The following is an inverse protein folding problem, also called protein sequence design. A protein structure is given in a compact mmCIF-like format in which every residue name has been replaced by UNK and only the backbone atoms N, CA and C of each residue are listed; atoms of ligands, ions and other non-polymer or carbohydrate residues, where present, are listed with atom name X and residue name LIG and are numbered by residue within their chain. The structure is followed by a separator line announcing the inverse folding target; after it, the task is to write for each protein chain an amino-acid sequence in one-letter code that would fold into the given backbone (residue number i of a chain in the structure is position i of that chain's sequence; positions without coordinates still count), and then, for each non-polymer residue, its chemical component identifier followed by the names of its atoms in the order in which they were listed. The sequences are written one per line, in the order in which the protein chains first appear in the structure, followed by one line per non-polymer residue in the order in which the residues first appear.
data_IF_344292676199
#
_entry.id   IF_344292676199
#
_cell.length_a   1.000
_cell.length_b   1.000
_cell.length_c   1.000
_cell.angle_alpha   90.00
_cell.angle_beta   90.00
_cell.angle_gamma   90.00
#
_symmetry.space_group_name_H-M   'P 1'
#
loop_
_entity.id
_entity.type
_entity.pdbx_description
1 polymer ?
#
# COMPACT_ATOMS: atom_id res chain seq x y z
N UNK A 1 -11.46 1.26 -16.52
CA UNK A 1 -10.00 0.26 -16.00
C UNK A 1 -9.69 1.24 -15.03
N UNK A 2 -9.89 -0.02 -13.61
CA UNK A 2 -8.49 0.81 -12.66
C UNK A 2 -7.27 0.08 -12.44
N UNK A 3 -6.48 1.34 -12.40
CA UNK A 3 -5.17 0.42 -12.27
C UNK A 3 -4.69 0.90 -11.18
N UNK A 4 -3.49 0.03 -10.79
CA UNK A 4 -2.70 -0.16 -9.13
C UNK A 4 -1.75 0.18 -10.12
N UNK A 5 -1.42 1.95 -9.97
CA UNK A 5 -0.18 2.36 -10.56
C UNK A 5 0.83 2.36 -9.07
N UNK A 6 1.71 2.94 -8.97
CA UNK A 6 2.77 3.00 -8.22
C UNK A 6 2.28 4.13 -6.94
N UNK A 7 1.53 4.81 -7.27
CA UNK A 7 1.34 6.05 -6.95
C UNK A 7 0.52 5.65 -5.11
N UNK A 8 0.19 4.78 -4.70
CA UNK A 8 -0.93 4.76 -3.43
C UNK A 8 0.96 3.69 -2.66
N UNK A 9 1.57 3.13 -3.59
CA UNK A 9 2.80 2.40 -2.88
C UNK A 9 3.76 3.71 -2.08
N UNK A 10 3.99 4.31 -3.20
CA UNK A 10 4.57 5.70 -2.73
C UNK A 10 3.64 6.55 -1.49
N UNK A 11 2.94 6.63 -1.33
CA UNK A 11 1.84 7.47 -0.43
C UNK A 11 1.99 6.71 1.20
N UNK A 12 1.76 5.23 0.94
CA UNK A 12 2.03 4.26 1.94
C UNK A 12 3.36 4.54 2.25
N UNK A 13 4.53 4.56 1.32
CA UNK A 13 5.12 4.59 2.02
C UNK A 13 6.24 5.90 2.98
N UNK A 14 5.41 6.97 2.16
CA UNK A 14 5.62 8.11 2.56
C UNK A 14 4.43 8.90 4.11
N UNK A 15 3.74 7.69 4.74
CA UNK A 15 2.72 7.69 5.72
C UNK A 15 1.60 8.60 5.73
N UNK A 16 1.32 8.52 4.24
CA UNK A 16 0.36 9.62 3.92
C UNK A 16 -1.15 8.80 3.94
N UNK A 17 -2.23 9.23 4.73
CA UNK A 17 -3.33 8.50 4.83
C UNK A 17 -3.80 8.10 3.58
N UNK A 18 -4.17 7.19 3.18
CA UNK A 18 -4.45 6.08 1.72
C UNK A 18 -5.20 5.62 1.84
N UNK A 19 -6.36 5.95 1.12
CA UNK A 19 -7.41 4.49 0.76
C UNK A 19 -7.36 4.31 -1.15
N UNK A 20 -7.42 3.21 -1.02
CA UNK A 20 -7.27 2.91 -2.18
C UNK A 20 -8.38 1.21 -2.92
N UNK A 21 -8.59 1.32 -3.69
CA UNK A 21 -9.44 0.00 -4.15
C UNK A 21 -8.94 -1.00 -5.78
N UNK A 22 -9.49 -2.36 -5.72
CA UNK A 22 -9.12 -2.55 -6.84
C UNK A 22 -10.19 -3.98 -7.17
N UNK A 23 -10.83 -4.06 -8.13
CA UNK A 23 -11.94 -4.95 -8.43
C UNK A 23 -10.75 -6.47 -8.57
N UNK A 24 -11.32 -7.17 -7.73
CA UNK A 24 -11.09 -9.03 -8.00
C UNK A 24 -11.06 -9.56 -8.84
N UNK A 25 -12.02 -9.27 -9.56
CA UNK A 25 -12.26 -9.99 -11.35
C UNK A 25 -11.01 -9.33 -12.41
N UNK A 26 -10.57 -8.32 -11.77
CA UNK A 26 -9.15 -7.64 -12.90
C UNK A 26 -8.31 -8.34 -12.04
N UNK A 27 -7.77 -8.38 -11.18
CA UNK A 27 -6.58 -8.37 -10.82
C UNK A 27 -7.05 -9.48 -9.32
N UNK A 28 -5.78 -10.72 -9.70
CA UNK A 28 -5.98 -11.68 -8.83
C UNK A 28 -4.25 -11.61 -8.30
N UNK A 29 -3.94 -11.21 -6.40
CA UNK A 29 -2.79 -11.16 -6.27
C UNK A 29 -2.22 -12.83 -6.31
N UNK A 30 -1.18 -12.42 -6.13
CA UNK A 30 -0.05 -13.66 -6.01
C UNK A 30 -0.52 -13.93 -4.63
N UNK A 31 -0.19 -15.49 -4.08
CA UNK A 31 -0.32 -16.19 -2.77
C UNK A 31 0.26 -15.49 -1.38
N UNK A 32 1.70 -15.56 -1.63
CA UNK A 32 2.27 -14.57 -1.17
C UNK A 32 2.05 -13.52 -0.44
N UNK A 33 1.43 -12.47 -1.69
CA UNK A 33 1.13 -11.25 -1.09
C UNK A 33 -0.19 -11.31 -0.34
N UNK A 34 -1.23 -11.84 -0.65
CA UNK A 34 -2.48 -12.07 0.30
C UNK A 34 -2.39 -11.83 1.79
N UNK A 35 -1.21 -12.27 2.34
CA UNK A 35 -1.49 -11.88 3.80
C UNK A 35 -1.60 -10.31 3.98
N UNK A 36 -0.71 -9.96 3.28
CA UNK A 36 -0.34 -8.02 3.09
C UNK A 36 -1.59 -7.33 2.71
N UNK A 37 -1.97 -7.93 1.79
CA UNK A 37 -3.50 -7.06 0.99
C UNK A 37 -4.74 -7.35 2.22
N UNK A 38 -4.65 -8.81 2.75
CA UNK A 38 -5.74 -9.37 3.72
C UNK A 38 -5.82 -8.11 5.04
N UNK A 39 -4.45 -7.98 5.45
CA UNK A 39 -4.41 -6.91 6.56
C UNK A 39 -4.54 -5.18 6.46
N UNK A 40 -4.36 -4.97 4.67
CA UNK A 40 -4.52 -3.54 4.54
C UNK A 40 -6.09 -3.44 4.27
N UNK A 41 -7.02 -4.39 3.57
CA UNK A 41 -8.26 -4.83 3.73
C UNK A 41 -9.01 -4.90 4.97
N UNK A 42 -8.62 -5.49 6.23
CA UNK A 42 -8.90 -5.38 7.71
C UNK A 42 -8.83 -4.22 8.31
N UNK A 43 -7.66 -3.38 7.78
CA UNK A 43 -7.84 -1.99 8.69
C UNK A 43 -8.49 -0.32 7.79
N UNK A 44 -9.39 -1.39 6.73
CA UNK A 44 -9.63 -0.04 5.83
C UNK A 44 -8.41 0.96 4.33
N UNK A 45 -7.84 0.48 4.53
CA UNK A 45 -6.38 1.13 3.55
C UNK A 45 -7.23 0.45 1.93
N UNK A 46 -7.30 -0.94 2.36
CA UNK A 46 -7.40 -1.57 0.80
C UNK A 46 -8.88 -1.88 0.41
N UNK A 47 -9.32 -1.67 -0.54
CA UNK A 47 -10.94 -2.07 -0.58
C UNK A 47 -11.10 -3.21 -1.89
N UNK A 48 -12.01 -3.83 -2.21
CA UNK A 48 -12.58 -4.12 -3.71
C UNK A 48 -13.82 -3.52 -4.16
N UNK A 49 -13.91 -2.26 -4.36
CA UNK A 49 -14.53 -1.47 -4.75
C UNK A 49 -14.82 -0.06 -4.53
N UNK A 50 -14.51 0.97 -5.06
CA UNK A 50 -15.24 2.22 -5.19
C UNK A 50 -15.91 2.69 -4.38
N UNK A 51 -17.30 1.80 -4.08
CA UNK A 51 -18.37 1.48 -3.87
C UNK A 51 -18.21 1.61 -1.90
N UNK A 52 -17.19 0.61 -1.67
CA UNK A 52 -16.97 0.11 -0.48
C UNK A 52 -16.05 1.29 0.16
N UNK A 53 -14.65 1.98 -0.56
CA UNK A 53 -13.88 2.96 -0.11
C UNK A 53 -14.71 4.02 -0.13
N UNK A 54 -15.73 4.63 -0.69
CA UNK A 54 -16.61 5.62 -0.34
C UNK A 54 -17.35 5.38 0.77
N UNK A 55 -17.90 4.34 1.32
CA UNK A 55 -18.71 4.43 2.30
C UNK A 55 -17.83 4.15 3.38
N UNK A 56 -16.50 3.63 3.35
CA UNK A 56 -15.38 3.58 4.55
C UNK A 56 -14.96 5.16 4.79
N UNK A 57 -14.62 5.78 3.47
CA UNK A 57 -14.17 7.15 3.71
C UNK A 57 -15.53 8.09 4.56
N UNK A 58 -16.23 8.00 4.27
CA UNK A 58 -17.75 8.93 4.45
C UNK A 58 -18.03 8.25 6.03
N UNK A 59 -17.87 7.27 6.60
CA UNK A 59 -17.68 6.66 7.63
C UNK A 59 -16.39 6.92 9.12
N UNK A 60 -15.66 7.85 8.25
CA UNK A 60 -14.81 8.33 8.99
C UNK A 60 -15.10 10.04 10.01
N UNK A 61 -16.31 10.54 9.20
CA UNK A 61 -17.09 11.17 10.00
C UNK A 61 -15.95 12.81 10.18
N UNK A 62 -15.26 13.00 8.88
CA UNK A 62 -13.81 14.16 8.77
C UNK A 62 -12.92 13.60 9.74
N UNK A 63 -12.41 12.97 10.44
CA UNK A 63 -11.48 12.66 11.11
C UNK A 63 -10.50 11.71 10.53
N UNK A 64 -9.96 11.35 9.82
CA UNK A 64 -9.55 10.46 8.89
C UNK A 64 -7.66 9.78 9.83
N UNK A 65 -7.84 11.17 9.78
CA UNK A 65 -5.91 11.53 10.93
C UNK A 65 -6.25 10.13 12.22
N UNK A 66 -7.36 10.38 13.32
CA UNK A 66 -7.51 9.59 13.94
C UNK A 66 -7.65 7.88 13.86
N UNK A 67 -8.34 7.41 12.58
CA UNK A 67 -8.01 6.03 12.10
C UNK A 67 -6.81 5.83 11.43
N UNK A 68 -6.20 6.65 10.70
CA UNK A 68 -4.75 6.63 10.08
C UNK A 68 -3.45 6.79 11.47
N UNK A 69 -3.38 7.02 12.44
CA UNK A 69 -2.53 7.35 12.78
C UNK A 69 -3.05 5.97 14.55
N UNK A 70 -4.08 5.03 13.91
CA UNK A 70 -4.43 3.74 15.17
C UNK A 70 -3.20 2.90 14.80
N UNK A 71 -2.96 2.09 15.87
CA UNK A 71 -1.55 0.73 15.71
C UNK A 71 -1.70 0.11 14.60
N UNK A 72 -3.21 -0.36 14.55
CA UNK A 72 -3.14 -1.35 13.97
C UNK A 72 -3.08 -0.79 11.93
N UNK A 73 -3.28 0.22 11.70
CA UNK A 73 -3.34 1.15 10.61
C UNK A 73 -1.82 0.79 10.11
N UNK A 74 -0.93 1.58 11.20
CA UNK A 74 0.64 1.60 10.96
C UNK A 74 0.88 0.54 10.76
N UNK A 75 0.83 -0.49 11.43
CA UNK A 75 1.54 -2.21 11.31
C UNK A 75 1.18 -2.81 10.14
N UNK A 76 -0.13 -2.62 9.65
CA UNK A 76 -0.52 -2.89 8.86
C UNK A 76 0.16 -2.37 7.29
N UNK A 77 0.29 -1.33 7.64
CA UNK A 77 0.65 -0.05 6.49
C UNK A 77 2.44 -0.55 6.45
N UNK A 78 3.05 -0.80 7.63
CA UNK A 78 4.18 -1.05 7.80
C UNK A 78 4.81 -2.13 7.34
N UNK A 79 4.02 -3.16 7.70
CA UNK A 79 4.40 -4.41 7.16
C UNK A 79 4.60 -4.84 5.48
N UNK A 80 3.37 -3.78 5.27
CA UNK A 80 3.32 -3.94 3.23
C UNK A 80 4.39 -2.94 2.91
N UNK A 81 4.87 -1.92 3.76
CA UNK A 81 5.48 -1.19 2.63
C UNK A 81 7.18 -2.00 3.49
N UNK A 82 7.61 -2.62 4.09
CA UNK A 82 8.65 -3.34 4.32
C UNK A 82 8.64 -4.27 3.25
N UNK A 83 7.50 -5.31 2.64
CA UNK A 83 7.49 -6.19 1.78
C UNK A 83 7.80 -5.37 0.04
N UNK A 84 7.08 -4.10 -0.10
CA UNK A 84 6.64 -4.04 -1.57
C UNK A 84 6.83 -2.67 -2.01
N UNK A 85 6.84 -1.74 -0.71
CA UNK A 85 7.32 -0.19 -1.01
C UNK A 85 8.70 0.05 -0.39
N UNK A 86 9.35 -0.95 0.10
CA UNK A 86 10.56 -0.19 0.58
C UNK A 86 11.64 -0.18 0.06
N UNK A 87 11.33 1.10 -0.55
CA UNK A 87 12.41 2.20 -1.70
C UNK A 87 13.47 2.42 -0.10
N UNK A 88 14.36 1.12 0.17
CA UNK A 88 15.56 1.45 0.86
C UNK A 88 15.95 2.78 0.53
N UNK A 89 16.49 3.95 2.01
CA UNK A 89 17.43 5.17 1.26
C UNK A 89 18.47 5.16 0.33
N UNK A 90 18.72 3.70 0.36
CA UNK A 90 19.68 3.90 -0.15
C UNK A 90 19.84 2.76 -1.66
N UNK A 91 18.87 3.21 -2.20
CA UNK A 91 18.15 1.83 -3.42
C UNK A 91 19.26 2.75 -4.98
N UNK A 92 19.53 4.17 -4.85
CA UNK A 92 19.93 4.49 -5.71
C UNK A 92 21.66 3.77 -5.74
N UNK A 93 22.32 3.90 -4.77
CA UNK A 93 23.30 2.76 -4.29
C UNK A 93 23.64 1.99 -4.52
N UNK A 94 22.23 1.09 -4.31
CA UNK A 94 22.54 -0.54 -4.65
C UNK A 94 22.10 -0.43 -5.83
N UNK A 95 21.00 -0.23 -6.97
CA UNK A 95 21.27 0.08 -8.07
C UNK A 95 22.22 -0.40 -9.09
N UNK A 96 22.96 1.50 -8.95
CA UNK A 96 24.61 1.72 -8.84
C UNK A 96 25.05 0.85 -8.76
N UNK A 97 25.77 -0.07 -7.65
CA UNK A 97 26.78 -1.32 -7.01
C UNK A 97 26.59 -2.47 -8.06
N UNK A 98 25.13 -2.41 -8.17
CA UNK A 98 24.48 -3.89 -9.04
C UNK A 98 24.84 -3.51 -10.63
N UNK A 99 24.76 -2.18 -11.39
CA UNK A 99 24.47 -2.27 -12.62
C UNK A 99 26.69 -1.94 -12.66
N UNK A 100 27.10 -1.32 -12.08
CA UNK A 100 28.75 -1.68 -12.05
C UNK A 100 28.83 -2.72 -12.00
N UNK A 101 28.83 -3.57 -10.87
CA UNK A 101 28.82 -5.08 -11.05
C UNK A 101 28.65 -6.05 -12.24
N UNK A 102 27.94 -5.73 -13.47
CA UNK A 102 27.42 -6.01 -14.35
C UNK A 102 28.00 -6.01 -15.45
N UNK A 103 28.41 -4.54 -15.57
CA UNK A 103 29.47 -3.45 -16.52
C UNK A 103 30.84 -4.05 -16.36
N UNK A 104 31.19 -4.45 -15.04
CA UNK A 104 32.62 -5.01 -14.63
C UNK A 104 32.78 -6.37 -15.19
#
# INVERSE_FOLDING_TARGET
HNYLGTSWLETLAMNVPTVCFYDPEFYRPRAEARPFLDALVRVGVLHYSGSEAAKFVNSLRGNPTAWWQSAEVQEAREAFVARYANFNDNWLEAWTEEFERLLS
#
